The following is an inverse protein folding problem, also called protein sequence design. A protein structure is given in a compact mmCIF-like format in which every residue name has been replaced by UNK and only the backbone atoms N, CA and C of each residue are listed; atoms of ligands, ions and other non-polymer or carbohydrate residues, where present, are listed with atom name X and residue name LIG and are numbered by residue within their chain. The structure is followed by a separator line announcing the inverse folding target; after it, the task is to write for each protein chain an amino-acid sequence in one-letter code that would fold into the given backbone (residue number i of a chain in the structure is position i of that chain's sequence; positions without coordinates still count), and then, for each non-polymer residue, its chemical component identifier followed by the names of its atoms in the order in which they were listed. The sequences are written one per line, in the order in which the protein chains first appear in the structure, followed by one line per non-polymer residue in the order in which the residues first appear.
data_IF_078459918711
#
_entry.id   IF_078459918711
#
_cell.length_a   1.000
_cell.length_b   1.000
_cell.length_c   1.000
_cell.angle_alpha   90.00
_cell.angle_beta   90.00
_cell.angle_gamma   90.00
#
_symmetry.space_group_name_H-M   'P 1'
#
loop_
_entity.id
_entity.type
_entity.pdbx_description
1 polymer ?
#
# COMPACT_ATOMS: atom_id res chain seq x y z
N UNK A 1 -1.71 -17.63 -2.38
CA UNK A 1 -0.33 -17.37 -3.15
C UNK A 1 0.38 -18.55 -3.32
N UNK A 2 0.95 -19.41 -4.11
CA UNK A 2 1.74 -20.61 -3.61
C UNK A 2 3.35 -19.72 -3.27
N UNK A 3 3.81 -20.59 -2.62
CA UNK A 3 5.07 -20.36 -2.05
C UNK A 3 6.47 -19.43 -2.73
N UNK A 4 6.45 -20.42 -3.75
CA UNK A 4 7.80 -19.80 -4.77
C UNK A 4 7.33 -17.97 -5.42
N UNK A 5 6.07 -18.21 -5.58
CA UNK A 5 5.75 -16.85 -5.76
C UNK A 5 5.90 -15.48 -4.28
N UNK A 6 5.43 -16.07 -3.43
CA UNK A 6 5.54 -14.81 -2.21
C UNK A 6 7.15 -15.08 -1.89
N UNK A 7 8.09 -15.87 -2.14
CA UNK A 7 9.40 -15.75 -1.93
C UNK A 7 9.67 -14.99 -2.98
N UNK A 8 9.46 -14.87 -4.23
CA UNK A 8 9.95 -13.80 -5.16
C UNK A 8 9.10 -12.60 -4.50
N UNK A 9 8.19 -12.47 -4.06
CA UNK A 9 7.60 -10.80 -4.17
C UNK A 9 8.28 -10.56 -2.79
N UNK A 10 8.67 -11.45 -1.48
CA UNK A 10 9.92 -11.00 -0.60
C UNK A 10 11.03 -10.72 -0.61
N UNK A 11 11.46 -11.11 -1.78
CA UNK A 11 12.68 -10.89 -2.30
C UNK A 11 12.98 -9.59 -2.66
N UNK A 12 11.81 -8.94 -3.45
CA UNK A 12 11.82 -7.82 -4.22
C UNK A 12 11.41 -6.41 -3.20
N UNK A 13 10.43 -6.77 -2.44
CA UNK A 13 10.28 -5.45 -1.05
C UNK A 13 11.32 -5.48 -0.95
N UNK A 14 11.25 -3.54 -0.19
CA UNK A 14 11.70 -2.73 0.09
C UNK A 14 11.19 -1.97 1.25
N UNK A 15 11.95 -2.84 2.42
CA UNK A 15 11.28 -1.38 3.70
C UNK A 15 11.59 -0.02 3.44
N UNK A 16 10.20 0.64 3.50
CA UNK A 16 10.47 2.40 4.05
C UNK A 16 9.22 2.88 5.25
N UNK A 17 10.18 3.76 5.50
CA UNK A 17 9.33 4.52 7.41
C UNK A 17 9.42 5.68 6.39
N UNK A 18 7.64 6.23 6.84
CA UNK A 18 7.12 6.79 6.48
C UNK A 18 7.08 7.62 7.90
N UNK A 19 6.57 9.12 8.35
CA UNK A 19 6.48 9.99 9.67
C UNK A 19 5.22 10.32 9.35
N UNK A 20 4.60 10.38 10.34
CA UNK A 20 2.89 10.89 10.40
C UNK A 20 2.96 11.86 9.42
N UNK A 21 1.71 12.58 8.75
CA UNK A 21 1.46 13.54 7.85
C UNK A 21 2.43 12.92 6.18
N UNK A 22 2.59 12.42 6.18
CA UNK A 22 3.73 12.05 4.83
C UNK A 22 2.53 11.41 4.08
N UNK A 23 2.48 11.55 2.63
CA UNK A 23 1.88 10.99 1.59
C UNK A 23 2.72 9.80 1.06
N UNK A 24 1.88 8.84 1.21
CA UNK A 24 2.31 7.31 0.62
C UNK A 24 2.61 6.93 -1.00
N UNK A 25 0.93 7.53 -1.39
CA UNK A 25 0.29 7.61 -2.87
C UNK A 25 -0.48 8.79 -3.46
N UNK A 26 -0.83 9.02 -4.02
CA UNK A 26 -1.51 10.39 -4.54
C UNK A 26 -2.60 9.98 -5.84
N UNK A 27 -4.19 10.28 -5.29
CA UNK A 27 -5.14 10.50 -5.75
C UNK A 27 -4.97 11.13 -7.56
N UNK A 28 -5.10 10.33 -8.85
CA UNK A 28 -4.78 10.88 -10.41
C UNK A 28 -3.35 10.31 -10.54
N UNK A 29 -2.36 9.90 -9.42
CA UNK A 29 -0.94 9.74 -9.71
C UNK A 29 -0.94 8.28 -10.54
N UNK A 30 0.17 7.94 -11.53
CA UNK A 30 0.03 7.02 -11.70
C UNK A 30 0.57 5.50 -10.01
N UNK A 31 -0.13 4.31 -10.50
CA UNK A 31 0.23 3.27 -9.31
C UNK A 31 1.31 3.00 -10.00
N UNK A 32 2.48 2.77 -9.31
CA UNK A 32 3.79 1.97 -8.87
C UNK A 32 4.30 1.29 -8.93
N UNK A 33 4.08 1.19 -7.98
CA UNK A 33 4.09 0.14 -6.64
C UNK A 33 2.96 -0.14 -5.20
N UNK A 34 3.02 -1.52 -5.55
CA UNK A 34 1.93 -1.96 -4.14
C UNK A 34 3.05 -2.07 -2.65
N UNK A 35 2.23 -1.71 -2.06
CA UNK A 35 2.44 -0.94 -0.62
C UNK A 35 1.68 -2.12 0.55
N UNK A 36 2.71 -2.42 0.97
CA UNK A 36 2.35 -2.98 2.67
C UNK A 36 2.24 -2.25 3.77
N UNK A 37 1.66 -2.33 4.59
CA UNK A 37 1.28 -1.66 5.99
C UNK A 37 2.04 -3.24 6.90
N UNK A 38 3.38 -2.90 6.95
CA UNK A 38 3.63 -3.61 7.84
C UNK A 38 3.57 -3.17 9.89
N UNK A 39 3.59 -1.73 9.77
CA UNK A 39 2.93 -1.43 11.14
C UNK A 39 2.67 -0.33 10.80
N UNK A 40 1.74 -0.13 11.40
CA UNK A 40 1.11 1.54 11.57
C UNK A 40 -0.17 1.05 11.09
N UNK A 41 -0.66 2.64 10.80
CA UNK A 41 -1.62 2.80 9.86
C UNK A 41 -1.50 4.48 8.56
N UNK A 42 -2.29 3.75 7.99
CA UNK A 42 -2.34 5.17 6.10
C UNK A 42 -4.23 5.77 6.01
N UNK A 43 -4.33 6.24 5.79
CA UNK A 43 -5.63 7.07 5.81
C UNK A 43 -5.72 7.77 4.18
N UNK A 44 -6.69 7.67 3.54
CA UNK A 44 -7.01 8.24 2.39
C UNK A 44 -7.59 9.39 2.85
N UNK A 45 -7.00 10.40 2.25
CA UNK A 45 -7.37 11.72 2.19
C UNK A 45 -8.75 12.42 1.75
N UNK A 46 -8.67 11.93 0.59
CA UNK A 46 -10.31 11.90 -0.43
C UNK A 46 -10.86 10.74 -1.03
N UNK A 47 -11.57 10.05 -0.07
CA UNK A 47 -11.83 8.87 -0.79
C UNK A 47 -13.14 8.98 -1.67
N UNK A 48 -13.59 8.57 -3.03
CA UNK A 48 -14.16 8.28 -4.27
C UNK A 48 -15.84 8.82 -4.03
N UNK A 49 -16.22 8.97 -2.76
CA UNK A 49 -17.60 9.50 -2.37
C UNK A 49 -17.23 10.46 -0.98
N UNK A 50 -15.85 10.27 -0.87
CA UNK A 50 -16.04 11.39 0.80
C UNK A 50 -15.88 10.43 1.84
N UNK A 51 -15.54 8.93 1.93
CA UNK A 51 -15.52 8.06 2.47
C UNK A 51 -14.03 7.49 2.46
N UNK A 52 -13.17 7.74 3.58
CA UNK A 52 -11.61 7.93 3.41
C UNK A 52 -12.01 6.21 3.74
N UNK A 53 -10.97 5.47 3.37
CA UNK A 53 -9.89 4.01 3.69
C UNK A 53 -9.31 3.99 4.82
N UNK A 54 -9.47 3.34 5.77
CA UNK A 54 -8.07 3.47 6.45
C UNK A 54 -7.45 1.87 6.45
N UNK A 55 -6.43 1.76 5.88
CA UNK A 55 -5.41 0.80 6.05
C UNK A 55 -4.72 0.45 7.36
N UNK A 56 -4.70 -0.69 8.13
CA UNK A 56 -4.13 -1.06 9.23
C UNK A 56 -2.63 -2.09 8.82
N UNK A 57 -2.06 -2.25 9.95
CA UNK A 57 -0.94 -3.68 9.87
C UNK A 57 -1.72 -4.60 9.22
N UNK A 58 -0.90 -5.05 8.12
CA UNK A 58 -1.56 -6.62 7.58
C UNK A 58 -2.05 -6.22 6.45
N UNK A 59 -2.41 -5.06 5.80
CA UNK A 59 -3.43 -4.57 4.61
C UNK A 59 -2.40 -3.71 3.73
N UNK A 60 -3.14 -4.00 2.75
CA UNK A 60 -2.28 -3.50 1.12
C UNK A 60 -3.20 -2.84 0.61
N UNK A 61 -1.83 -1.81 -0.16
CA UNK A 61 -2.71 -0.78 -0.99
C UNK A 61 -1.85 -1.29 -2.59
N UNK A 62 -2.24 -0.34 -3.78
CA UNK A 62 -1.79 -0.75 -5.03
C UNK A 62 -2.46 -2.49 -5.84
N UNK A 63 -3.22 -2.95 -5.02
CA UNK A 63 -3.20 -4.48 -5.72
C UNK A 63 -3.85 -3.67 -7.26
N UNK A 64 -4.57 -2.85 -7.63
CA UNK A 64 -4.56 -2.97 -9.13
C UNK A 64 -3.66 -3.00 -10.05
N UNK A 65 -2.25 -3.00 -9.49
CA UNK A 65 -1.08 -3.78 -10.16
C UNK A 65 -1.20 -5.01 -10.62
N UNK A 66 -1.98 -5.73 -10.57
CA UNK A 66 -2.19 -7.51 -10.43
C UNK A 66 -3.58 -7.59 -11.42
N UNK A 67 -4.40 -6.67 -11.72
CA UNK A 67 -4.86 -6.64 -12.60
C UNK A 67 -4.65 -6.44 -14.03
#
# INVERSE_FOLDING_TARGET
MDEPILDAICERLRQKTYISGSRVMSQGGVVEKMVFVVRGKLESVNGENGIGISLAEGDACGEELLT
#
